data_IF_235453701887
#
_entry.id   IF_235453701887
#
_cell.length_a   1.000
_cell.length_b   1.000
_cell.length_c   1.000
_cell.angle_alpha   90.00
_cell.angle_beta   90.00
_cell.angle_gamma   90.00
#
_symmetry.space_group_name_H-M   'P 1'
#
loop_
_entity.id
_entity.type
_entity.pdbx_description
1 polymer ?
#
# COMPACT_ATOMS: atom_id res chain seq x y z
N UNK A 1 7.32 20.73 5.09
CA UNK A 1 6.76 19.65 5.88
C UNK A 1 5.40 19.38 5.49
N UNK A 2 5.11 18.46 4.69
CA UNK A 2 3.72 18.00 3.72
C UNK A 2 2.47 17.65 5.26
N UNK A 3 1.52 18.75 5.16
CA UNK A 3 0.80 18.49 6.72
C UNK A 3 -0.32 17.56 6.57
N UNK A 4 0.16 16.51 5.67
CA UNK A 4 -0.77 15.35 5.45
C UNK A 4 -0.03 14.04 5.87
N UNK A 5 -0.84 13.68 6.95
CA UNK A 5 -0.39 12.14 7.64
C UNK A 5 -1.49 11.27 6.93
N UNK A 6 -2.39 11.49 5.92
CA UNK A 6 -2.89 10.20 4.71
C UNK A 6 -1.73 9.65 4.44
N UNK A 7 -1.78 7.89 4.14
CA UNK A 7 -0.80 7.56 3.45
C UNK A 7 -1.55 6.61 1.60
N UNK A 8 -2.72 7.35 1.90
CA UNK A 8 -3.52 6.97 0.69
C UNK A 8 -3.02 7.30 -0.71
N UNK A 9 -2.40 6.22 -1.46
CA UNK A 9 -2.55 7.02 -3.11
C UNK A 9 -3.69 6.64 -3.99
N UNK A 10 -3.96 7.59 -4.85
CA UNK A 10 -5.06 7.79 -5.35
C UNK A 10 -4.63 7.53 -6.79
N UNK A 11 -4.68 6.46 -7.63
CA UNK A 11 -4.53 6.31 -8.95
C UNK A 11 -5.23 6.92 -9.86
N UNK A 12 -6.26 7.17 -9.81
CA UNK A 12 -7.30 8.29 -10.94
C UNK A 12 -6.52 9.97 -10.79
N UNK A 13 -6.05 10.31 -10.00
CA UNK A 13 -5.56 11.87 -9.62
C UNK A 13 -4.32 12.01 -10.08
N UNK A 14 -3.52 10.69 -10.25
CA UNK A 14 -2.03 10.80 -10.75
C UNK A 14 -2.52 10.85 -12.35
N UNK A 15 -3.16 9.52 -12.71
CA UNK A 15 -3.35 9.37 -14.56
C UNK A 15 -3.84 10.54 -14.76
N UNK A 16 -5.36 11.47 -13.92
CA UNK A 16 -5.64 12.73 -14.47
C UNK A 16 -4.55 13.90 -14.55
N UNK A 17 -3.50 13.76 -13.52
CA UNK A 17 -2.13 14.88 -13.96
C UNK A 17 -1.50 14.39 -14.51
N UNK A 18 -1.02 13.04 -14.85
CA UNK A 18 -0.21 12.85 -16.26
C UNK A 18 -0.72 12.68 -17.54
N UNK A 19 -2.04 12.59 -17.58
CA UNK A 19 -3.06 12.51 -18.99
C UNK A 19 -2.49 13.51 -19.88
N UNK A 20 -2.60 14.92 -19.22
CA UNK A 20 -1.92 15.73 -20.61
C UNK A 20 -0.61 16.15 -21.19
N UNK A 21 0.24 15.58 -20.28
CA UNK A 21 1.96 15.42 -20.60
C UNK A 21 1.97 14.43 -21.58
N UNK A 22 1.39 13.45 -21.12
CA UNK A 22 1.28 11.85 -22.16
C UNK A 22 1.08 12.64 -23.66
N UNK A 23 -0.24 13.19 -23.48
CA UNK A 23 -0.90 13.29 -24.87
C UNK A 23 -0.07 14.39 -25.86
N UNK A 24 0.78 15.69 -25.40
CA UNK A 24 1.74 16.83 -26.04
C UNK A 24 2.85 15.92 -26.10
N UNK A 25 2.87 14.28 -25.41
CA UNK A 25 4.56 14.03 -26.13
C UNK A 25 4.32 12.93 -27.30
N UNK A 26 3.06 12.75 -27.65
CA UNK A 26 2.56 11.78 -28.52
C UNK A 26 2.47 10.77 -28.80
N UNK A 27 3.58 9.89 -29.57
CA UNK A 27 4.12 8.29 -29.18
C UNK A 27 5.64 8.39 -29.21
N UNK A 28 5.85 7.27 -28.13
CA UNK A 28 7.08 7.50 -27.16
C UNK A 28 7.59 5.76 -26.83
N UNK A 29 8.43 5.60 -26.45
CA UNK A 29 9.28 4.32 -26.18
C UNK A 29 8.98 3.87 -24.98
N UNK A 30 8.80 3.05 -24.44
CA UNK A 30 8.34 2.38 -22.84
C UNK A 30 9.65 2.69 -22.34
N UNK A 31 9.46 3.35 -21.04
CA UNK A 31 10.60 3.58 -20.22
C UNK A 31 11.64 2.35 -19.79
N UNK A 32 12.89 2.79 -20.12
CA UNK A 32 14.04 2.28 -19.74
C UNK A 32 14.48 0.84 -20.70
N UNK A 33 13.72 1.05 -21.94
CA UNK A 33 14.24 0.56 -23.27
C UNK A 33 15.30 1.15 -23.94
N UNK A 34 16.39 0.13 -24.99
CA UNK A 34 16.66 1.28 -25.26
C UNK A 34 16.30 2.30 -26.17
N UNK A 35 15.26 1.99 -26.86
CA UNK A 35 14.71 2.90 -27.74
C UNK A 35 14.88 4.33 -26.31
N UNK A 36 14.31 3.95 -25.28
CA UNK A 36 14.15 5.09 -24.41
C UNK A 36 15.88 5.86 -24.30
N UNK A 37 16.54 4.96 -23.91
CA UNK A 37 17.94 5.42 -23.12
C UNK A 37 18.40 6.07 -24.33
N UNK A 38 17.82 6.55 -25.52
CA UNK A 38 18.95 6.81 -26.82
C UNK A 38 18.44 8.35 -26.84
N UNK A 39 16.87 8.58 -26.47
CA UNK A 39 16.27 9.68 -26.15
C UNK A 39 16.89 10.97 -25.94
N UNK A 40 17.17 12.15 -25.86
CA UNK A 40 17.99 13.51 -25.47
C UNK A 40 16.84 13.44 -24.05
N UNK A 41 17.68 14.12 -22.74
CA UNK A 41 16.81 14.76 -21.63
C UNK A 41 15.89 15.39 -21.75
N UNK A 42 16.19 16.32 -23.08
CA UNK A 42 14.79 17.25 -23.58
C UNK A 42 14.06 16.73 -23.97
N UNK A 43 13.91 16.22 -24.80
CA UNK A 43 12.83 15.42 -25.10
C UNK A 43 11.29 15.20 -24.30
N UNK A 44 10.32 15.50 -24.65
CA UNK A 44 9.32 15.63 -23.96
C UNK A 44 8.50 13.90 -23.89
N UNK A 45 9.01 13.17 -25.15
CA UNK A 45 8.64 11.49 -25.02
C UNK A 45 9.52 10.84 -23.91
N UNK A 46 10.92 11.18 -23.45
CA UNK A 46 11.77 10.94 -22.50
C UNK A 46 10.73 10.55 -21.03
N UNK A 47 10.44 12.34 -20.82
CA UNK A 47 9.77 12.62 -19.18
C UNK A 47 8.14 11.68 -19.48
N UNK A 48 7.68 11.61 -20.58
CA UNK A 48 6.06 10.83 -21.09
C UNK A 48 6.02 9.87 -20.32
N UNK A 49 7.31 8.76 -20.82
CA UNK A 49 7.75 7.93 -20.35
C UNK A 49 7.57 7.69 -19.42
N UNK A 50 8.01 8.10 -18.35
CA UNK A 50 8.79 8.32 -17.33
C UNK A 50 7.54 8.65 -16.25
N UNK A 51 6.38 9.29 -16.71
CA UNK A 51 5.20 9.92 -16.51
C UNK A 51 3.84 8.79 -16.41
N UNK A 52 4.33 7.94 -17.86
CA UNK A 52 3.46 6.86 -17.52
C UNK A 52 3.67 5.68 -16.84
N UNK A 53 5.39 5.19 -17.05
CA UNK A 53 5.59 4.27 -15.62
C UNK A 53 5.37 4.51 -14.71
N UNK A 54 4.87 5.81 -13.55
CA UNK A 54 4.81 6.35 -12.55
C UNK A 54 3.29 6.12 -12.22
N UNK A 55 2.23 6.41 -13.30
CA UNK A 55 1.11 6.45 -13.13
C UNK A 55 1.22 4.52 -12.84
N UNK A 56 1.53 4.18 -13.59
CA UNK A 56 1.51 2.48 -13.67
C UNK A 56 1.54 2.28 -12.11
N UNK A 57 3.06 2.71 -11.37
CA UNK A 57 2.95 2.42 -9.54
C UNK A 57 2.14 2.70 -9.10
N UNK A 58 1.43 4.10 -9.62
CA UNK A 58 0.61 4.28 -8.37
C UNK A 58 -0.65 3.47 -8.13
N UNK A 59 -1.08 3.01 -9.89
CA UNK A 59 -1.95 2.00 -9.88
C UNK A 59 -2.10 0.71 -9.13
N UNK A 60 -0.70 0.23 -9.09
CA UNK A 60 -0.24 -0.89 -8.37
C UNK A 60 -0.56 -0.71 -6.89
N UNK A 61 0.26 0.40 -6.08
CA UNK A 61 -0.21 0.97 -4.84
C UNK A 61 -1.73 1.02 -4.26
N UNK A 62 -2.73 1.26 -5.27
CA UNK A 62 -3.85 1.72 -5.34
C UNK A 62 -4.56 0.40 -5.32
N UNK A 63 -4.41 -0.72 -5.95
CA UNK A 63 -5.18 -1.83 -6.10
C UNK A 63 -4.26 -2.81 -4.52
N UNK A 64 -3.32 -2.69 -4.29
CA UNK A 64 -2.60 -3.10 -3.34
C UNK A 64 -3.09 -2.66 -1.85
N UNK A 65 -3.64 -1.59 -2.06
CA UNK A 65 -4.33 -1.13 -0.69
C UNK A 65 -5.57 -1.99 -0.48
N UNK A 66 -6.50 -1.87 -1.88
CA UNK A 66 -7.58 -2.08 -1.27
C UNK A 66 -7.39 -3.76 -1.13
N UNK A 67 -6.60 -5.07 -1.81
CA UNK A 67 -6.60 -5.52 -1.54
C UNK A 67 -6.05 -6.04 0.53
N UNK A 68 -5.31 -5.31 0.54
CA UNK A 68 -4.80 -4.72 2.34
C UNK A 68 -6.14 -4.98 2.92
N UNK A 69 -7.22 -3.70 2.94
CA UNK A 69 -7.90 -3.60 3.24
C UNK A 69 -8.95 -4.43 3.27
N UNK A 70 -9.10 -5.31 2.03
CA UNK A 70 -9.76 -6.69 2.28
C UNK A 70 -9.63 -7.63 3.29
N UNK A 71 -8.36 -8.09 3.28
CA UNK A 71 -7.78 -8.61 4.14
C UNK A 71 -8.05 -8.48 5.61
N UNK A 72 -7.70 -7.30 5.53
CA UNK A 72 -7.74 -6.94 7.20
C UNK A 72 -8.92 -6.75 7.48
N UNK A 73 -10.19 -6.60 6.77
CA UNK A 73 -11.81 -7.07 7.09
C UNK A 73 -11.92 -8.37 7.11
N UNK A 74 -11.57 -9.13 6.56
CA UNK A 74 -11.59 -10.87 6.50
C UNK A 74 -10.87 -10.98 8.05
N UNK A 75 -9.90 -11.03 8.47
CA UNK A 75 -8.62 -11.16 9.57
C UNK A 75 -9.75 -10.77 10.71
N UNK A 76 -10.01 -9.37 10.77
CA UNK A 76 -11.58 -8.94 11.73
C UNK A 76 -12.75 -9.46 12.36
N UNK A 77 -12.89 -9.99 10.86
CA UNK A 77 -14.45 -11.05 10.88
C UNK A 77 -14.18 -12.79 11.58
N UNK A 78 -12.59 -12.86 11.00
CA UNK A 78 -12.11 -13.91 10.86
C UNK A 78 -12.91 -14.97 12.53
N UNK A 79 -12.91 -13.67 13.68
CA UNK A 79 -12.76 -14.76 14.80
C UNK A 79 -13.84 -13.13 16.06
N UNK A 80 -14.24 -14.14 16.71
CA UNK A 80 -14.82 -12.58 17.96
C UNK A 80 -13.62 -12.56 18.47
N UNK A 81 -12.93 -11.38 18.06
CA UNK A 81 -11.79 -10.72 19.07
C UNK A 81 -12.35 -10.21 20.41
N UNK A 82 -13.43 -9.92 20.21
CA UNK A 82 -13.88 -9.22 21.65
C UNK A 82 -14.03 -10.48 23.17
N UNK A 83 -14.36 -11.64 22.56
CA UNK A 83 -14.12 -12.94 23.13
C UNK A 83 -13.07 -13.02 23.65
N UNK A 84 -12.21 -13.27 22.48
CA UNK A 84 -10.79 -13.77 22.40
C UNK A 84 -10.05 -12.85 23.88
N UNK A 85 -10.34 -11.17 23.88
CA UNK A 85 -9.56 -10.61 24.38
C UNK A 85 -10.13 -10.65 26.29
N UNK A 86 -11.51 -10.52 25.83
CA UNK A 86 -12.08 -11.13 27.22
C UNK A 86 -11.40 -12.65 28.23
N UNK A 87 -11.30 -14.00 27.24
CA UNK A 87 -10.61 -14.96 27.53
C UNK A 87 -9.48 -14.55 27.88
N UNK A 88 -8.46 -13.68 27.08
CA UNK A 88 -7.07 -13.43 27.85
C UNK A 88 -6.70 -12.55 28.95
N UNK A 89 -7.81 -11.51 28.73
CA UNK A 89 -8.02 -10.82 30.24
C UNK A 89 -8.48 -11.74 31.76
N UNK A 90 -9.24 -12.47 31.52
CA UNK A 90 -10.09 -13.29 32.15
C UNK A 90 -8.64 -14.54 33.07
N UNK A 91 -8.08 -14.86 31.99
CA UNK A 91 -6.75 -15.84 32.40
C UNK A 91 -5.62 -15.20 32.78
N UNK A 92 -5.55 -13.61 32.41
CA UNK A 92 -4.84 -12.90 33.56
C UNK A 92 -5.30 -12.57 34.55
N UNK A 93 -6.62 -12.39 34.76
CA UNK A 93 -6.66 -12.10 36.00
C UNK A 93 -6.75 -13.11 37.13
N UNK A 94 -6.79 -14.25 36.29
CA UNK A 94 -6.76 -15.67 37.17
C UNK A 94 -5.50 -16.01 37.86
N UNK A 95 -4.43 -15.78 36.83
CA UNK A 95 -2.95 -15.93 37.32
C UNK A 95 -2.80 -14.82 38.59
N UNK A 96 -2.93 -13.24 38.25
CA UNK A 96 -2.66 -12.33 39.47
C UNK A 96 -3.28 -12.90 40.36
N UNK A 97 -4.44 -13.20 40.61
CA UNK A 97 -5.28 -13.52 41.92
C UNK A 97 -4.24 -14.74 42.36
N UNK A 98 -3.87 -15.58 41.54
CA UNK A 98 -3.60 -16.64 42.00
C UNK A 98 -1.10 -16.59 41.43
N UNK A 99 -0.65 -15.86 42.51
CA UNK A 99 0.65 -15.82 42.10
C UNK A 99 1.64 -16.76 42.72
N UNK A 100 1.19 -18.32 43.19
CA UNK A 100 1.86 -19.29 43.55
C UNK A 100 1.59 -20.14 42.18
N UNK A 101 0.90 -19.89 41.45
CA UNK A 101 0.55 -20.74 40.74
C UNK A 101 0.54 -20.84 39.40
N UNK A 102 2.25 -21.49 38.87
CA UNK A 102 3.21 -21.11 37.59
C UNK A 102 3.06 -21.77 36.25
N UNK A 103 2.82 -20.46 35.37
CA UNK A 103 2.54 -20.89 34.08
C UNK A 103 3.56 -21.38 33.67
N UNK A 104 2.60 -22.57 32.79
CA UNK A 104 3.99 -23.63 32.08
C UNK A 104 4.25 -22.99 30.85
N UNK A 105 5.46 -23.07 30.13
CA UNK A 105 5.74 -22.51 29.11
C UNK A 105 5.40 -23.70 27.90
N UNK A 106 5.23 -23.12 27.20
CA UNK A 106 4.85 -23.16 25.37
C UNK A 106 6.11 -24.09 24.97
N UNK A 107 6.48 -25.62 25.17
CA UNK A 107 7.76 -25.62 23.91
C UNK A 107 7.44 -25.46 22.14
#
# INVERSE_FOLDING_TARGET
MYANTSRQVSWLTVHEFVQPHIEVAGPFPVAGTVAWQLLSGAEPGKWAALLDAAQHYALRLDVEQEAAIAARRAISQSQDWGAVASKMRQRQDFYEQRPWLRRKEVA
#
